data_IF_456872420462
#
_entry.id   IF_456872420462
#
_cell.length_a   1.000
_cell.length_b   1.000
_cell.length_c   1.000
_cell.angle_alpha   90.00
_cell.angle_beta   90.00
_cell.angle_gamma   90.00
#
_symmetry.space_group_name_H-M   'P 1'
#
loop_
_entity.id
_entity.type
_entity.pdbx_description
1 polymer ?
#
# COMPACT_ATOMS: atom_id res chain seq x y z
N UNK A 1 10.98 26.53 3.12
CA UNK A 1 10.46 25.56 3.48
C UNK A 1 9.39 25.75 4.52
N UNK A 2 8.03 25.58 4.09
CA UNK A 2 7.02 26.32 5.43
C UNK A 2 6.73 25.06 5.80
N UNK A 3 6.30 25.24 7.13
CA UNK A 3 5.40 24.74 8.38
C UNK A 3 4.82 23.55 7.58
N UNK A 4 4.16 23.47 6.24
CA UNK A 4 3.47 22.54 6.18
C UNK A 4 4.10 21.37 5.25
N UNK A 5 5.10 21.81 4.18
CA UNK A 5 6.38 20.97 3.96
C UNK A 5 6.68 19.82 5.34
N UNK A 6 7.02 20.42 6.40
CA UNK A 6 7.62 19.79 7.22
C UNK A 6 6.76 18.58 7.58
N UNK A 7 4.93 18.66 8.38
CA UNK A 7 4.61 17.89 8.27
C UNK A 7 3.71 17.15 7.61
N UNK A 8 3.90 17.29 6.35
CA UNK A 8 3.14 16.72 5.23
C UNK A 8 4.50 15.28 4.83
N UNK A 9 6.00 15.59 5.27
CA UNK A 9 7.02 14.59 4.95
C UNK A 9 6.93 14.18 6.19
N UNK A 10 6.10 14.51 7.97
CA UNK A 10 6.20 13.93 8.38
C UNK A 10 5.01 12.79 8.39
N UNK A 11 4.12 13.43 8.09
CA UNK A 11 2.36 12.43 7.81
C UNK A 11 3.19 11.27 6.83
N UNK A 12 4.20 11.34 5.77
CA UNK A 12 4.13 10.46 4.43
C UNK A 12 5.53 9.53 5.40
N UNK A 13 6.75 9.89 6.37
CA UNK A 13 7.21 9.31 6.80
C UNK A 13 6.32 8.30 7.87
N UNK A 14 5.83 8.80 8.67
CA UNK A 14 5.33 8.29 9.77
C UNK A 14 4.04 6.98 9.58
N UNK A 15 3.23 7.46 8.81
CA UNK A 15 2.00 6.68 8.34
C UNK A 15 2.04 6.14 6.53
N UNK A 16 2.68 6.96 5.88
CA UNK A 16 2.80 6.66 4.39
C UNK A 16 3.94 5.15 4.14
N UNK A 17 5.14 5.49 4.53
CA UNK A 17 6.52 4.66 4.53
C UNK A 17 6.38 3.12 4.91
N UNK A 18 5.46 2.87 6.48
CA UNK A 18 5.38 1.68 6.96
C UNK A 18 4.33 0.83 6.37
N UNK A 19 2.72 2.18 5.74
CA UNK A 19 2.01 1.08 5.18
C UNK A 19 2.42 0.66 3.81
N UNK A 20 3.38 1.53 3.22
CA UNK A 20 3.87 1.27 1.56
C UNK A 20 4.90 -0.18 1.95
N UNK A 21 5.70 -0.06 2.84
CA UNK A 21 6.04 -1.08 2.58
C UNK A 21 5.67 -2.46 2.92
N UNK A 22 4.32 -2.38 4.32
CA UNK A 22 3.57 -3.54 4.62
C UNK A 22 3.01 -4.20 3.25
N UNK A 23 2.41 -3.09 2.31
CA UNK A 23 1.69 -3.27 0.92
C UNK A 23 2.07 -4.21 -0.20
N UNK A 24 3.80 -3.49 0.06
CA UNK A 24 4.88 -3.84 -1.29
C UNK A 24 4.97 -5.27 -0.91
N UNK A 25 5.59 -5.50 0.38
CA UNK A 25 5.36 -7.27 1.05
C UNK A 25 4.28 -7.89 0.87
N UNK A 26 3.44 -7.41 1.23
CA UNK A 26 1.62 -8.02 0.66
C UNK A 26 1.63 -8.40 -1.15
N UNK A 27 2.30 -7.53 -2.03
CA UNK A 27 2.12 -7.82 -3.25
C UNK A 27 3.30 -8.93 -3.83
N UNK A 28 4.16 -8.52 -3.53
CA UNK A 28 5.48 -9.93 -3.43
C UNK A 28 4.92 -11.19 -2.75
N UNK A 29 4.55 -11.21 -1.84
CA UNK A 29 4.12 -12.68 -1.19
C UNK A 29 2.73 -13.05 -1.76
N UNK A 30 1.93 -12.56 -2.45
CA UNK A 30 0.82 -12.67 -3.60
C UNK A 30 1.44 -13.01 -4.58
N UNK A 31 2.58 -12.28 -5.47
CA UNK A 31 3.24 -12.70 -6.47
C UNK A 31 3.71 -14.15 -6.35
N UNK A 32 4.66 -14.12 -5.73
CA UNK A 32 5.58 -15.46 -5.49
C UNK A 32 4.28 -16.89 -5.02
N UNK A 33 3.17 -16.60 -4.22
CA UNK A 33 2.49 -17.26 -4.19
C UNK A 33 1.84 -18.08 -4.85
N UNK A 34 1.32 -17.02 -6.20
CA UNK A 34 0.24 -17.24 -7.67
C UNK A 34 1.14 -17.65 -8.13
N UNK A 35 2.83 -17.37 -8.72
CA UNK A 35 3.80 -18.06 -9.57
C UNK A 35 4.20 -19.78 -9.65
N UNK A 36 4.23 -19.48 -7.64
CA UNK A 36 4.42 -21.16 -7.39
C UNK A 36 3.42 -22.18 -7.65
N UNK A 37 2.09 -21.72 -7.04
CA UNK A 37 1.04 -22.85 -7.11
C UNK A 37 0.24 -22.82 -8.65
N UNK A 38 0.35 -21.74 -9.39
CA UNK A 38 -0.17 -21.55 -10.90
C UNK A 38 1.03 -21.71 -12.09
N UNK A 39 1.85 -22.26 -11.46
CA UNK A 39 3.28 -22.36 -12.70
C UNK A 39 2.70 -23.38 -13.86
N UNK A 40 3.32 -22.86 -14.77
CA UNK A 40 2.65 -23.59 -16.06
C UNK A 40 1.23 -22.81 -16.82
N UNK A 41 0.16 -22.03 -15.86
CA UNK A 41 -0.98 -22.11 -16.34
C UNK A 41 -0.93 -20.40 -17.58
N UNK A 42 -1.33 -20.70 -18.58
CA UNK A 42 -1.14 -19.49 -19.43
C UNK A 42 -1.86 -18.47 -18.84
N UNK A 43 -2.90 -18.67 -18.22
CA UNK A 43 -3.29 -17.33 -17.37
C UNK A 43 -2.68 -16.69 -16.13
N UNK A 44 -1.41 -17.06 -15.90
CA UNK A 44 -0.76 -16.66 -14.65
C UNK A 44 -0.49 -15.36 -14.89
N UNK A 45 -0.37 -14.34 -15.82
CA UNK A 45 -0.21 -13.45 -16.33
C UNK A 45 -1.44 -12.60 -15.79
N UNK A 46 -2.40 -13.42 -15.84
CA UNK A 46 -3.58 -12.26 -15.77
C UNK A 46 -4.36 -12.31 -14.21
N UNK A 47 -4.26 -13.50 -13.87
CA UNK A 47 -4.27 -14.04 -12.32
C UNK A 47 -3.73 -13.19 -11.84
N UNK A 48 -2.45 -12.40 -11.79
CA UNK A 48 -1.91 -11.72 -11.25
C UNK A 48 -2.05 -10.15 -11.34
N UNK A 49 -2.83 -9.90 -12.53
CA UNK A 49 -3.55 -8.61 -12.48
C UNK A 49 -4.41 -8.30 -11.76
N UNK A 50 -5.30 -9.78 -12.18
CA UNK A 50 -6.60 -9.52 -11.21
C UNK A 50 -5.87 -9.69 -9.44
N UNK A 51 -4.93 -10.00 -8.92
CA UNK A 51 -4.61 -10.31 -8.10
C UNK A 51 -3.82 -8.59 -7.41
N UNK A 52 -3.35 -7.91 -8.52
CA UNK A 52 -2.75 -6.36 -8.26
C UNK A 52 -3.76 -5.58 -8.17
N UNK A 53 -4.82 -5.57 -8.94
CA UNK A 53 -6.46 -5.02 -8.88
C UNK A 53 -6.99 -4.84 -7.71
N UNK A 54 -7.20 -6.17 -6.99
CA UNK A 54 -8.11 -6.28 -6.25
C UNK A 54 -7.14 -6.12 -4.44
N UNK A 55 -5.89 -6.14 -5.06
CA UNK A 55 -5.36 -5.37 -3.71
C UNK A 55 -5.07 -3.78 -3.56
N UNK A 56 -5.14 -3.67 -4.77
CA UNK A 56 -5.43 -2.05 -5.31
C UNK A 56 -6.74 -1.14 -4.49
N UNK A 57 -7.40 -1.95 -4.95
CA UNK A 57 -9.49 -1.61 -4.28
C UNK A 57 -9.34 -1.64 -2.97
N UNK A 58 -8.45 -2.84 -2.55
CA UNK A 58 -8.64 -2.89 -0.89
C UNK A 58 -8.02 -1.78 0.00
N UNK A 59 -6.74 -2.10 -0.69
CA UNK A 59 -5.12 -1.16 0.07
C UNK A 59 -5.56 0.06 0.01
N UNK A 60 -5.73 0.78 -1.15
CA UNK A 60 -6.38 2.37 -1.40
C UNK A 60 -7.03 2.89 -0.50
N UNK A 61 -8.34 2.57 0.27
CA UNK A 61 -9.07 3.25 0.87
C UNK A 61 -8.46 3.13 1.98
N UNK A 62 -7.64 1.88 2.87
CA UNK A 62 -7.09 1.71 4.01
C UNK A 62 -6.07 2.85 3.92
N UNK A 63 -5.29 2.84 3.28
CA UNK A 63 -3.93 4.36 3.31
C UNK A 63 -4.57 5.04 3.34
N UNK A 64 -5.65 5.75 2.36
CA UNK A 64 -6.48 6.95 2.76
C UNK A 64 -6.84 7.16 3.82
N UNK A 65 -7.34 5.86 5.10
CA UNK A 65 -8.09 6.14 6.15
C UNK A 65 -6.96 6.44 6.71
N UNK A 66 -5.67 5.63 6.88
CA UNK A 66 -4.31 5.70 7.68
C UNK A 66 -4.05 7.03 7.64
N UNK A 67 -3.48 7.54 6.59
CA UNK A 67 -3.08 9.19 6.40
C UNK A 67 -4.19 10.19 6.63
N UNK A 68 -5.18 10.20 6.90
CA UNK A 68 -6.36 11.11 7.78
C UNK A 68 -6.44 10.89 8.88
N UNK A 69 -6.26 9.85 9.53
CA UNK A 69 -6.22 9.61 11.01
C UNK A 69 -4.79 10.34 11.56
N UNK A 70 -3.92 10.01 10.83
CA UNK A 70 -2.20 10.58 11.54
C UNK A 70 -2.47 11.79 10.96
N UNK A 71 -2.97 12.84 9.96
CA UNK A 71 -3.29 14.08 10.20
C UNK A 71 -3.93 14.57 11.28
N UNK A 72 -5.13 13.99 11.68
CA UNK A 72 -5.99 14.47 12.69
C UNK A 72 -5.58 14.53 13.73
N UNK A 73 -4.46 13.89 13.97
CA UNK A 73 -3.69 13.20 15.36
C UNK A 73 -2.08 14.52 15.15
N UNK A 74 -1.96 15.19 14.37
CA UNK A 74 -0.74 15.63 14.02
C UNK A 74 -1.37 17.35 14.32
N UNK A 75 -2.49 17.56 13.86
CA UNK A 75 -3.08 18.61 13.77
C UNK A 75 -3.69 18.80 15.68
N UNK A 76 -3.85 18.11 16.48
CA UNK A 76 -3.90 18.55 17.39
C UNK A 76 -2.88 17.87 18.80
N UNK A 77 -1.91 18.22 18.52
CA UNK A 77 -0.18 17.88 18.53
C UNK A 77 0.38 18.98 18.96
#
# INVERSE_FOLDING_TARGET
>A
MHKEDKNNLAVFLKAGLPYTLVGALIIFLGIYALKYIFAGNEHLTAIIFIWLALFWFIYQPLFRKKIRGTRKRLDNS
#
